data_IF_442644144781
#
_entry.id   IF_442644144781
#
_cell.length_a   1.000
_cell.length_b   1.000
_cell.length_c   1.000
_cell.angle_alpha   90.00
_cell.angle_beta   90.00
_cell.angle_gamma   90.00
#
_symmetry.space_group_name_H-M   'P 1'
#
loop_
_entity.id
_entity.type
_entity.pdbx_description
1 polymer ?
#
# COMPACT_ATOMS: atom_id res chain seq x y z
N UNK A 1 -0.83 -53.41 -27.29
CA UNK A 1 -0.12 -52.28 -26.30
C UNK A 1 1.14 -51.94 -25.74
N UNK A 2 2.08 -51.38 -26.57
CA UNK A 2 3.45 -51.16 -25.91
C UNK A 2 3.99 -50.56 -24.42
N UNK A 3 4.25 -51.22 -23.65
CA UNK A 3 4.08 -50.52 -22.66
C UNK A 3 5.54 -50.02 -22.41
N UNK A 4 5.56 -48.64 -22.10
CA UNK A 4 6.52 -47.25 -21.95
C UNK A 4 7.90 -48.38 -21.25
N UNK A 5 9.01 -48.42 -21.82
CA UNK A 5 10.23 -48.79 -21.00
C UNK A 5 10.16 -48.34 -19.82
N UNK A 6 11.00 -48.75 -19.22
CA UNK A 6 11.47 -48.02 -18.03
C UNK A 6 11.95 -46.61 -17.76
N UNK A 7 12.98 -46.56 -18.48
CA UNK A 7 13.57 -45.32 -18.86
C UNK A 7 12.97 -44.40 -19.22
N UNK A 8 11.83 -44.91 -20.21
CA UNK A 8 11.03 -43.52 -20.45
C UNK A 8 10.28 -43.16 -19.36
N UNK A 9 9.92 -43.87 -18.46
CA UNK A 9 9.08 -43.65 -17.18
C UNK A 9 9.97 -42.46 -16.28
N UNK A 10 11.43 -42.85 -16.50
CA UNK A 10 12.27 -42.36 -15.75
C UNK A 10 12.70 -41.06 -15.77
N UNK A 11 12.58 -40.70 -17.17
CA UNK A 11 12.96 -39.70 -18.15
C UNK A 11 11.60 -38.64 -17.78
N UNK A 12 10.67 -39.37 -17.95
CA UNK A 12 9.40 -38.03 -17.93
C UNK A 12 9.34 -37.36 -16.14
N UNK A 13 9.26 -38.52 -15.42
CA UNK A 13 9.62 -38.03 -13.90
C UNK A 13 10.36 -37.31 -13.62
N UNK A 14 11.40 -37.48 -14.29
CA UNK A 14 12.62 -36.47 -13.83
C UNK A 14 12.27 -34.87 -14.66
N UNK A 15 11.79 -34.85 -15.73
CA UNK A 15 11.31 -33.70 -16.22
C UNK A 15 9.96 -33.03 -15.60
N UNK A 16 9.39 -34.14 -15.25
CA UNK A 16 8.01 -33.75 -14.06
C UNK A 16 8.78 -33.01 -13.00
N UNK A 17 9.45 -33.59 -12.37
CA UNK A 17 9.61 -32.90 -10.87
C UNK A 17 10.52 -31.79 -11.52
N UNK A 18 11.53 -31.73 -12.09
CA UNK A 18 11.96 -30.30 -12.68
C UNK A 18 11.08 -28.92 -12.89
N UNK A 19 10.15 -29.47 -13.50
CA UNK A 19 9.00 -28.71 -13.72
C UNK A 19 8.20 -28.08 -12.68
N UNK A 20 7.92 -28.78 -12.36
CA UNK A 20 7.11 -28.74 -10.43
C UNK A 20 8.01 -28.16 -9.97
N UNK A 21 9.40 -27.90 -9.71
CA UNK A 21 10.40 -26.77 -8.75
C UNK A 21 10.36 -25.71 -9.42
N UNK A 22 10.68 -25.72 -10.78
CA UNK A 22 10.67 -24.68 -11.51
C UNK A 22 9.44 -23.55 -11.07
N UNK A 23 8.00 -24.14 -11.20
CA UNK A 23 6.77 -23.60 -11.14
C UNK A 23 6.52 -23.22 -9.49
N UNK A 24 7.58 -24.06 -8.34
CA UNK A 24 7.40 -23.95 -7.21
C UNK A 24 8.05 -22.87 -6.55
N UNK A 25 9.57 -22.75 -7.21
CA UNK A 25 9.99 -21.69 -6.76
C UNK A 25 9.72 -20.26 -7.12
N UNK A 26 8.85 -20.17 -8.80
CA UNK A 26 8.49 -19.51 -9.58
C UNK A 26 7.38 -18.34 -8.81
N UNK A 27 6.28 -18.97 -7.98
CA UNK A 27 5.47 -19.14 -7.38
C UNK A 27 5.72 -18.64 -6.00
N UNK A 28 6.92 -18.75 -5.14
CA UNK A 28 7.59 -18.76 -4.49
C UNK A 28 7.99 -16.98 -4.54
N UNK A 29 8.85 -16.85 -5.41
CA UNK A 29 8.92 -15.57 -5.84
C UNK A 29 7.51 -14.81 -6.22
N UNK A 30 6.96 -14.92 -6.98
CA UNK A 30 5.33 -13.95 -7.18
C UNK A 30 5.02 -13.77 -5.94
N UNK A 31 4.87 -14.39 -5.05
CA UNK A 31 4.44 -14.52 -3.99
C UNK A 31 5.00 -13.81 -2.86
N UNK A 32 6.52 -13.45 -2.65
CA UNK A 32 7.63 -12.77 -1.60
C UNK A 32 7.44 -11.09 -2.74
N UNK A 33 7.30 -11.07 -3.87
CA UNK A 33 6.93 -9.82 -4.45
C UNK A 33 5.72 -8.95 -4.15
N UNK A 34 5.09 -10.19 -4.23
CA UNK A 34 3.27 -9.72 -3.99
C UNK A 34 3.38 -8.83 -2.60
N UNK A 35 3.98 -9.70 -1.51
CA UNK A 35 3.83 -9.29 0.01
C UNK A 35 4.71 -8.29 -0.03
N UNK A 36 5.90 -8.22 -0.13
CA UNK A 36 6.40 -7.21 -0.14
C UNK A 36 5.83 -5.85 -1.16
N UNK A 37 5.28 -5.64 -1.80
CA UNK A 37 4.52 -4.62 -2.38
C UNK A 37 3.47 -4.14 -1.22
N UNK A 38 2.69 -5.07 -0.36
CA UNK A 38 1.89 -4.91 0.50
C UNK A 38 2.20 -4.57 1.65
N UNK A 39 3.49 -4.23 2.13
CA UNK A 39 4.12 -4.07 2.96
C UNK A 39 4.74 -2.08 2.63
N UNK A 40 5.13 -2.28 1.47
CA UNK A 40 5.41 -0.88 1.15
C UNK A 40 4.44 -0.01 0.94
N UNK A 41 2.98 -0.13 0.26
CA UNK A 41 1.96 0.22 0.17
C UNK A 41 1.52 1.16 1.56
N UNK A 42 1.52 -0.17 2.60
CA UNK A 42 1.23 -0.17 3.79
C UNK A 42 1.87 1.19 4.63
N UNK A 43 3.36 0.76 4.44
CA UNK A 43 4.35 1.32 5.00
C UNK A 43 4.87 3.33 4.44
N UNK A 44 4.17 3.30 3.20
CA UNK A 44 3.72 4.32 2.44
C UNK A 44 2.39 5.45 2.77
N UNK A 45 1.36 4.70 3.12
CA UNK A 45 0.16 4.94 3.79
C UNK A 45 0.35 5.33 4.99
N UNK A 46 0.97 4.83 5.68
CA UNK A 46 1.20 5.27 7.43
C UNK A 46 2.37 6.48 7.54
N UNK A 47 2.93 6.46 6.24
CA UNK A 47 3.89 7.50 6.33
C UNK A 47 3.02 9.32 5.81
N UNK A 48 1.90 8.37 4.86
CA UNK A 48 0.65 9.62 4.57
C UNK A 48 -0.42 10.25 5.80
N UNK A 49 -0.60 9.16 6.68
CA UNK A 49 -0.93 9.50 7.81
C UNK A 49 -0.46 10.50 8.50
N UNK A 50 0.90 10.19 8.46
CA UNK A 50 1.60 11.09 9.99
C UNK A 50 1.98 12.22 9.03
N UNK A 51 1.88 12.47 7.62
CA UNK A 51 2.38 13.64 6.95
C UNK A 51 0.77 14.78 7.10
N UNK A 52 -0.27 14.25 6.66
CA UNK A 52 -1.49 14.58 6.93
C UNK A 52 -1.41 15.12 8.45
N UNK A 53 -0.80 14.42 9.33
CA UNK A 53 -1.03 14.70 11.06
C UNK A 53 -0.69 16.10 11.00
N UNK A 54 0.69 15.98 10.51
CA UNK A 54 1.27 17.49 10.50
C UNK A 54 1.09 18.79 9.90
N UNK A 55 0.06 18.36 8.73
CA UNK A 55 -0.57 19.66 8.37
C UNK A 55 -2.06 19.44 8.56
N UNK A 56 -2.36 19.07 9.86
CA UNK A 56 -3.45 19.76 10.20
C UNK A 56 -3.30 21.06 10.98
N UNK A 57 -3.81 21.93 11.12
CA UNK A 57 -3.57 22.85 11.98
C UNK A 57 -5.45 23.22 12.01
N UNK A 58 -5.28 24.59 12.95
CA UNK A 58 -6.20 25.48 13.57
C UNK A 58 -6.38 26.54 12.59
N UNK A 59 -8.11 27.11 12.18
CA UNK A 59 -8.24 28.18 11.86
C UNK A 59 -8.20 29.50 13.07
N UNK A 60 -8.47 30.17 12.09
CA UNK A 60 -8.55 31.76 13.26
C UNK A 60 -9.84 31.76 14.11
N UNK A 61 -10.87 30.51 14.16
CA UNK A 61 -11.39 30.17 14.60
C UNK A 61 -11.77 28.69 15.58
N UNK A 62 -10.44 28.42 15.49
CA UNK A 62 -10.54 27.39 16.97
C UNK A 62 -10.43 25.92 15.77
N UNK A 63 -10.79 25.95 14.66
CA UNK A 63 -11.44 25.00 13.82
C UNK A 63 -10.56 23.78 13.43
N UNK A 64 -10.24 22.77 12.87
CA UNK A 64 -9.06 22.21 12.60
C UNK A 64 -9.56 22.45 10.62
N UNK A 65 -8.28 22.18 10.33
CA UNK A 65 -7.95 22.41 8.56
C UNK A 65 -7.25 22.09 8.24
N UNK A 66 -6.86 21.71 7.19
CA UNK A 66 -5.64 20.95 6.03
C UNK A 66 -5.00 22.81 5.81
N UNK A 67 -3.77 22.45 6.63
CA UNK A 67 -2.58 23.76 6.07
C UNK A 67 -2.48 23.38 4.37
N UNK A 68 -3.00 24.25 3.66
CA UNK A 68 -2.51 24.51 2.35
C UNK A 68 -1.54 24.83 1.91
N UNK A 69 -0.85 25.32 2.74
CA UNK A 69 0.44 25.84 3.04
C UNK A 69 1.46 24.51 3.28
N UNK A 70 1.50 23.17 3.64
CA UNK A 70 1.63 22.36 3.95
C UNK A 70 2.36 21.73 2.91
N UNK A 71 3.76 21.81 2.34
CA UNK A 71 4.89 21.17 1.54
C UNK A 71 5.20 20.01 1.61
N UNK A 72 5.01 19.34 3.30
CA UNK A 72 5.47 17.78 2.79
C UNK A 72 4.10 17.25 2.33
N UNK A 73 3.05 17.68 2.96
CA UNK A 73 1.47 16.98 2.54
C UNK A 73 1.15 17.32 1.04
N UNK A 74 1.51 18.47 0.52
CA UNK A 74 1.49 18.56 -0.62
C UNK A 74 2.60 17.44 -1.56
N UNK A 75 3.98 17.76 -1.54
CA UNK A 75 4.56 16.57 -2.16
C UNK A 75 4.20 14.84 -1.95
N UNK A 76 3.51 14.98 -0.69
CA UNK A 76 2.65 13.51 -0.45
C UNK A 76 1.97 13.17 -1.36
N UNK A 77 0.56 14.06 -1.71
CA UNK A 77 -0.31 13.99 -2.38
C UNK A 77 0.26 13.12 -3.92
N UNK A 78 1.46 14.08 -4.02
CA UNK A 78 1.60 14.35 -5.52
C UNK A 78 2.32 12.95 -5.97
N UNK A 79 3.12 12.25 -4.99
CA UNK A 79 4.04 10.96 -5.10
C UNK A 79 2.98 10.05 -5.15
N UNK A 80 2.25 9.71 -3.91
CA UNK A 80 0.99 8.62 -3.76
C UNK A 80 -0.25 8.95 -4.59
N UNK A 81 -0.27 8.47 -6.35
CA UNK A 81 -1.28 8.63 -7.02
C UNK A 81 -2.84 8.36 -6.26
N UNK A 82 -3.72 8.89 -6.61
CA UNK A 82 -5.11 8.98 -6.05
C UNK A 82 -5.02 8.55 -4.62
N UNK A 83 -3.99 9.07 -3.57
CA UNK A 83 -4.20 9.34 -2.20
C UNK A 83 -5.48 10.06 -1.80
N UNK A 84 -6.27 9.38 -0.95
CA UNK A 84 -7.92 10.20 -0.72
C UNK A 84 -7.46 9.79 1.02
N UNK A 85 -7.87 10.86 1.50
CA UNK A 85 -7.85 11.33 3.00
C UNK A 85 -8.99 11.66 3.50
N UNK A 86 -9.60 11.53 4.97
CA UNK A 86 -10.30 11.84 5.43
C UNK A 86 -10.12 12.42 6.97
N UNK A 87 -9.93 13.72 7.66
CA UNK A 87 -10.15 14.05 9.30
C UNK A 87 -11.57 14.02 9.63
N UNK A 88 -12.04 13.48 10.82
CA UNK A 88 -12.73 13.88 11.57
C UNK A 88 -12.28 14.83 13.04
N UNK A 89 -13.15 15.46 13.27
CA UNK A 89 -12.98 16.13 14.18
C UNK A 89 -14.10 15.42 15.81
N UNK A 90 -14.09 14.86 16.56
CA UNK A 90 -15.13 13.84 17.47
C UNK A 90 -15.76 15.30 18.61
N UNK A 91 -14.59 15.99 18.62
CA UNK A 91 -15.41 16.98 19.73
C UNK A 91 -16.45 18.02 19.35
N UNK A 92 -16.28 18.23 17.09
CA UNK A 92 -17.33 18.63 16.96
C UNK A 92 -18.12 17.91 16.10
N UNK A 93 -18.12 16.62 16.29
CA UNK A 93 -18.75 15.86 15.33
C UNK A 93 -18.63 16.14 13.82
N UNK A 94 -17.69 15.96 13.51
CA UNK A 94 -17.88 16.89 11.76
C UNK A 94 -16.56 16.84 11.44
N UNK A 95 -16.68 16.43 9.82
CA UNK A 95 -15.58 16.50 9.08
C UNK A 95 -14.73 17.46 8.69
N UNK A 96 -13.39 17.62 8.72
CA UNK A 96 -12.87 18.55 8.45
C UNK A 96 -12.97 18.87 7.27
N UNK A 97 -12.84 20.05 6.73
CA UNK A 97 -12.99 20.56 5.05
C UNK A 97 -11.57 20.09 4.64
N UNK A 98 -12.00 19.35 3.19
CA UNK A 98 -10.94 18.67 2.26
C UNK A 98 -10.98 17.51 2.79
N UNK A 99 -11.62 16.70 3.35
CA UNK A 99 -11.98 15.52 3.47
C UNK A 99 -12.36 14.70 1.88
N UNK A 100 -12.57 13.15 1.68
CA UNK A 100 -12.89 13.03 0.24
C UNK A 100 -14.32 12.17 0.99
N UNK A 101 -15.17 12.96 0.10
CA UNK A 101 -16.90 12.63 0.38
C UNK A 101 -17.00 10.67 0.62
N UNK A 102 -16.48 10.22 -1.00
CA UNK A 102 -16.34 9.18 -1.61
C UNK A 102 -16.00 8.03 0.02
N UNK A 103 -14.61 8.04 0.25
CA UNK A 103 -14.42 7.65 1.41
C UNK A 103 -15.37 7.84 2.91
N UNK A 104 -15.67 8.98 3.31
CA UNK A 104 -16.70 9.30 4.15
C UNK A 104 -17.87 8.11 3.62
N UNK A 105 -18.56 7.90 2.63
CA UNK A 105 -19.26 7.36 2.69
C UNK A 105 -18.89 5.85 2.71
N UNK A 106 -17.90 5.70 1.92
CA UNK A 106 -17.45 4.45 2.05
C UNK A 106 -16.95 3.62 3.61
N UNK A 107 -15.86 4.35 4.88
CA UNK A 107 -15.80 4.09 6.44
C UNK A 107 -17.25 4.64 6.89
N UNK A 108 -18.16 5.01 6.35
CA UNK A 108 -19.65 5.31 7.14
C UNK A 108 -19.41 6.16 8.53
N UNK A 109 -20.14 5.28 9.61
CA UNK A 109 -19.99 5.83 11.15
C UNK A 109 -18.63 4.81 11.82
N UNK A 110 -18.83 3.92 11.09
CA UNK A 110 -18.18 2.86 11.30
C UNK A 110 -16.83 2.76 12.26
N UNK A 111 -15.59 3.70 11.46
CA UNK A 111 -14.70 3.90 11.31
C UNK A 111 -14.73 4.80 13.01
N UNK A 112 -15.79 5.24 13.62
CA UNK A 112 -15.70 6.45 14.04
C UNK A 112 -16.58 5.64 15.87
N UNK A 113 -16.23 4.65 15.85
CA UNK A 113 -16.75 3.57 17.29
C UNK A 113 -15.82 2.48 17.63
N UNK A 114 -14.44 2.93 17.14
CA UNK A 114 -13.18 2.25 17.47
C UNK A 114 -12.29 1.23 16.67
N UNK A 115 -11.44 1.53 16.21
CA UNK A 115 -10.99 0.33 15.34
C UNK A 115 -9.55 -0.35 16.33
N UNK A 116 -9.55 -1.51 16.47
CA UNK A 116 -9.02 -2.16 16.98
C UNK A 116 -6.70 -2.47 16.15
N UNK A 117 -7.71 -2.01 14.61
CA UNK A 117 -6.49 -2.43 13.55
C UNK A 117 -6.13 -1.17 12.98
N UNK A 118 -5.19 -0.40 12.78
CA UNK A 118 -4.51 0.50 12.44
C UNK A 118 -5.02 0.76 10.96
N UNK A 119 -5.08 -0.44 10.39
CA UNK A 119 -5.11 -0.52 8.43
C UNK A 119 -6.70 -0.84 8.28
N UNK A 120 -7.00 -0.70 7.34
CA UNK A 120 -8.20 -1.17 6.88
C UNK A 120 -8.10 -1.16 5.11
N UNK A 121 -9.03 -2.12 4.58
CA UNK A 121 -9.65 -2.41 3.43
C UNK A 121 -11.17 -2.10 3.00
N UNK A 122 -11.68 -1.19 2.31
CA UNK A 122 -12.75 -0.91 1.72
C UNK A 122 -13.26 -1.13 0.52
N UNK A 123 -14.10 -1.44 0.16
CA UNK A 123 -14.86 -0.86 -1.62
C UNK A 123 -15.43 0.47 -1.47
N UNK A 124 -15.07 0.91 -2.60
CA UNK A 124 -15.58 2.68 -2.60
C UNK A 124 -16.73 2.32 -3.07
N UNK A 125 -17.92 3.34 -3.53
CA UNK A 125 -18.84 3.42 -4.26
C UNK A 125 -18.78 3.53 -5.54
N UNK A 126 -17.83 3.69 -6.06
CA UNK A 126 -17.27 3.14 -7.69
C UNK A 126 -16.74 1.73 -7.91
N UNK A 127 -16.81 0.90 -6.99
CA UNK A 127 -16.74 -0.61 -6.90
C UNK A 127 -15.32 -0.92 -6.89
N UNK A 128 -14.05 0.19 -6.77
CA UNK A 128 -12.94 0.23 -6.49
C UNK A 128 -12.47 -0.29 -4.95
N UNK A 129 -11.33 -1.31 -5.14
CA UNK A 129 -11.13 -1.58 -3.57
C UNK A 129 -9.73 -0.71 -3.10
N UNK A 130 -9.62 -0.23 -2.23
CA UNK A 130 -8.59 0.90 -1.54
C UNK A 130 -8.62 0.38 -0.42
N UNK A 131 -7.04 0.22 -0.15
CA UNK A 131 -6.49 0.03 1.50
C UNK A 131 -5.76 1.49 1.79
N UNK A 132 -6.18 1.48 3.45
CA UNK A 132 -5.55 2.34 4.12
C UNK A 132 -5.42 2.40 5.53
N UNK A 133 -4.84 3.82 6.00
CA UNK A 133 -3.61 3.31 7.69
C UNK A 133 -5.27 4.30 8.06
N UNK A 134 -5.72 4.09 9.74
CA UNK A 134 -5.98 5.16 10.49
C UNK A 134 -5.17 4.90 11.74
N UNK A 135 -5.06 6.87 11.70
CA UNK A 135 -4.06 7.26 12.99
C UNK A 135 -5.21 8.75 13.85
N UNK A 136 -4.71 8.43 15.05
CA UNK A 136 -5.05 9.36 15.85
C UNK A 136 -4.48 10.54 15.85
N UNK A 137 -4.17 12.18 15.57
CA UNK A 137 -3.92 12.77 16.09
C UNK A 137 -3.94 14.27 17.35
N UNK A 138 -3.25 14.49 17.90
CA UNK A 138 -4.10 15.66 18.60
C UNK A 138 -3.07 16.94 18.20
N UNK A 139 -4.68 17.90 17.68
CA UNK A 139 -3.63 19.34 17.23
C UNK A 139 -4.26 20.08 18.48
N UNK A 140 -3.46 20.59 19.03
CA UNK A 140 -3.76 21.64 20.43
C UNK A 140 -4.45 21.05 21.61
N UNK A 141 -4.26 20.34 21.77
CA UNK A 141 -5.24 19.50 23.02
C UNK A 141 -5.65 18.94 22.57
N UNK A 142 -6.56 18.63 20.90
CA UNK A 142 -7.71 18.18 20.68
C UNK A 142 -7.78 16.99 19.91
N UNK A 143 -7.69 15.72 20.11
CA UNK A 143 -7.51 14.48 19.56
C UNK A 143 -8.45 15.13 17.80
N UNK A 144 -7.74 14.43 16.67
CA UNK A 144 -8.26 14.47 15.61
C UNK A 144 -8.45 12.80 15.15
N UNK A 145 -9.16 12.12 14.12
CA UNK A 145 -9.09 11.02 13.96
C UNK A 145 -9.24 11.56 12.30
N UNK A 146 -7.66 10.66 11.84
CA UNK A 146 -7.40 10.33 10.78
C UNK A 146 -7.70 9.35 9.54
N UNK A 147 -7.73 9.39 8.51
CA UNK A 147 -7.85 7.97 7.43
C UNK A 147 -6.77 8.74 6.28
N UNK A 148 -6.33 7.59 5.65
CA UNK A 148 -5.37 8.22 4.31
C UNK A 148 -5.78 6.32 3.61
N UNK A 149 -6.69 6.40 2.29
CA UNK A 149 -6.67 5.05 1.51
C UNK A 149 -5.66 5.51 0.19
N UNK A 150 -5.31 4.52 -0.28
CA UNK A 150 -4.18 4.53 -1.78
C UNK A 150 -5.18 3.51 -2.24
N UNK A 151 -5.63 3.51 -3.87
CA UNK A 151 -5.87 2.68 -4.65
C UNK A 151 -4.71 0.67 -4.25
N UNK A 152 -5.93 0.29 -4.19
CA UNK A 152 -4.70 -1.13 -5.04
C UNK A 152 -4.04 -0.49 -6.05
N UNK A 153 -2.30 -0.57 -6.04
CA UNK A 153 -1.33 -0.41 -7.31
C UNK A 153 -1.65 -2.17 -7.46
N UNK A 154 -2.67 -1.57 -8.46
CA UNK A 154 -3.49 -3.21 -9.08
C UNK A 154 -2.94 -3.59 -10.73
N UNK A 155 -2.25 -3.10 -11.07
CA UNK A 155 -1.96 -3.02 -12.75
C UNK A 155 -0.83 -4.38 -12.94
N UNK A 156 -0.95 -5.39 -13.67
CA UNK A 156 0.02 -6.10 -14.50
C UNK A 156 1.46 -5.08 -14.54
N UNK A 157 1.02 -4.29 -15.07
CA UNK A 157 1.92 -2.88 -15.44
C UNK A 157 2.68 -2.46 -14.86
N UNK A 158 2.46 -2.19 -13.23
CA UNK A 158 2.97 -1.73 -11.94
C UNK A 158 4.09 -2.98 -11.27
N UNK A 159 3.06 -4.53 -11.99
CA UNK A 159 3.87 -5.50 -11.06
C UNK A 159 5.44 -5.74 -11.99
N UNK A 160 5.26 -5.77 -12.98
CA UNK A 160 6.33 -5.67 -14.90
C UNK A 160 7.42 -4.42 -13.71
N UNK A 161 6.89 -3.07 -13.96
CA UNK A 161 7.55 -1.82 -13.57
C UNK A 161 7.90 -2.36 -12.57
N UNK A 162 7.66 -2.88 -11.04
CA UNK A 162 8.62 -3.51 -9.86
C UNK A 162 9.32 -4.38 -10.22
N UNK A 163 8.75 -5.94 -11.50
CA UNK A 163 9.85 -6.83 -11.51
C UNK A 163 11.45 -6.05 -12.52
N UNK A 164 10.92 -5.47 -13.11
CA UNK A 164 12.36 -4.71 -14.08
C UNK A 164 13.07 -4.18 -12.78
N UNK A 165 12.55 -3.34 -12.19
CA UNK A 165 13.37 -2.35 -11.04
C UNK A 165 14.00 -3.06 -10.00
N UNK A 166 13.30 -4.12 -9.54
CA UNK A 166 13.91 -4.98 -8.81
C UNK A 166 14.81 -5.66 -9.33
N UNK A 167 14.54 -6.55 -10.08
CA UNK A 167 15.61 -7.09 -10.82
C UNK A 167 16.68 -6.31 -11.44
N UNK A 168 16.68 -5.10 -12.06
CA UNK A 168 17.70 -4.16 -11.84
C UNK A 168 18.52 -4.27 -10.62
N UNK A 169 18.06 -3.73 -9.87
CA UNK A 169 18.39 -3.31 -8.26
C UNK A 169 18.95 -4.69 -7.43
N UNK A 170 18.77 -5.63 -7.62
CA UNK A 170 19.83 -6.33 -7.02
C UNK A 170 20.75 -7.26 -7.87
N UNK A 171 20.17 -7.48 -9.55
CA UNK A 171 21.48 -7.71 -10.41
C UNK A 171 22.51 -6.52 -10.40
N UNK A 172 22.00 -5.32 -10.38
CA UNK A 172 23.10 -4.29 -10.04
C UNK A 172 23.91 -4.34 -8.69
N UNK A 173 23.13 -4.90 -7.51
CA UNK A 173 23.84 -4.97 -6.23
C UNK A 173 24.96 -6.07 -6.39
N UNK A 174 24.35 -7.32 -7.37
CA UNK A 174 25.38 -8.56 -7.42
C UNK A 174 26.57 -8.24 -8.38
N UNK A 175 26.29 -7.68 -9.20
CA UNK A 175 27.58 -7.13 -10.45
C UNK A 175 27.90 -6.25 -9.77
N UNK A 176 27.96 -5.18 -8.74
CA UNK A 176 28.59 -4.25 -8.24
C UNK A 176 29.59 -5.15 -7.08
N UNK A 177 29.25 -5.95 -6.83
CA UNK A 177 30.33 -6.85 -5.30
C UNK A 177 30.79 -7.72 -6.54
N UNK A 178 30.92 -7.63 -7.46
CA UNK A 178 31.77 -8.99 -7.93
C UNK A 178 33.17 -8.32 -9.04
N UNK A 179 33.10 -7.02 -9.21
CA UNK A 179 34.52 -5.89 -10.04
C UNK A 179 35.22 -5.86 -8.66
N UNK A 180 36.56 -6.19 -9.38
CA UNK A 180 37.80 -5.89 -8.53
C UNK A 180 38.66 -5.18 -9.09
N UNK A 181 37.95 -3.60 -9.23
CA UNK A 181 39.34 -2.61 -9.28
C UNK A 181 39.53 -2.10 -8.10
N UNK A 182 40.79 -1.98 -7.47
CA UNK A 182 41.52 -0.71 -6.89
C UNK A 182 42.42 -0.49 -8.31
#
# INVERSE_FOLDING_TARGET
>A
MRQPSLARRLSWALVLANVLAFLGISSAFVFIGLSGREDELIYALDRASATLGGAVALDDRQRPMIDPGDEAWTATRTDIRGLRFLVFDPAAGAFVPGSDPELIEALGDVWLQGWDEAHFKVTLPDGRTVRGSLATVVVAGRPLRLAVAGGEAGGLHDFWYWLGTSCCARFCRQCCRSWPFR
#
